data_IF_843578170405
#
_entry.id   IF_843578170405
#
_cell.length_a   1.000
_cell.length_b   1.000
_cell.length_c   1.000
_cell.angle_alpha   90.00
_cell.angle_beta   90.00
_cell.angle_gamma   90.00
#
_symmetry.space_group_name_H-M   'P 1'
#
loop_
_entity.id
_entity.type
_entity.pdbx_description
1 polymer ?
#
# COMPACT_ATOMS: atom_id res chain seq x y z
N UNK A 1 5.93 8.63 -23.28
CA UNK A 1 4.59 8.21 -22.64
C UNK A 1 3.02 8.00 -22.69
N UNK A 2 2.62 6.72 -22.98
CA UNK A 2 1.39 7.24 -23.39
C UNK A 2 0.61 7.66 -22.21
N UNK A 3 -0.69 7.71 -22.60
CA UNK A 3 -1.52 8.57 -21.33
C UNK A 3 -2.26 7.38 -20.55
N UNK A 4 -2.19 7.69 -19.49
CA UNK A 4 -3.19 6.68 -18.36
C UNK A 4 -1.88 5.94 -18.20
N UNK A 5 -0.41 6.17 -18.15
CA UNK A 5 0.99 5.29 -17.59
C UNK A 5 0.82 5.59 -16.23
N UNK A 6 0.78 4.62 -15.71
CA UNK A 6 1.10 4.41 -14.09
C UNK A 6 2.46 5.31 -13.70
N UNK A 7 2.35 6.41 -12.69
CA UNK A 7 3.73 6.79 -12.16
C UNK A 7 3.82 6.21 -10.87
N UNK A 8 2.90 5.97 -10.34
CA UNK A 8 2.78 5.68 -8.60
C UNK A 8 0.58 5.11 -8.19
N UNK A 9 1.22 4.19 -7.02
CA UNK A 9 -0.04 3.54 -6.82
C UNK A 9 -0.22 4.12 -5.27
N UNK A 10 -0.85 4.44 -4.52
CA UNK A 10 -1.49 4.49 -3.37
C UNK A 10 -1.85 3.97 -3.13
N UNK A 11 -2.05 3.17 -1.95
CA UNK A 11 -3.03 2.12 -1.14
C UNK A 11 -3.74 3.04 -0.30
N UNK A 12 -5.23 2.53 0.27
CA UNK A 12 -6.16 2.99 0.68
C UNK A 12 -6.78 1.60 1.80
N UNK A 13 -6.08 2.21 2.79
CA UNK A 13 -6.64 0.90 4.17
C UNK A 13 -7.44 1.88 5.09
N UNK A 14 -8.67 1.26 4.74
CA UNK A 14 -9.74 1.22 6.02
C UNK A 14 -9.13 0.43 7.40
N UNK A 15 -9.20 1.29 7.98
CA UNK A 15 -9.03 1.14 9.87
C UNK A 15 -9.92 1.16 10.47
N UNK A 16 -9.75 0.41 11.67
CA UNK A 16 -10.59 1.05 12.98
C UNK A 16 -10.35 2.38 13.96
N UNK A 17 -9.15 2.44 14.22
CA UNK A 17 -8.51 2.75 14.86
C UNK A 17 -7.16 3.61 14.50
N UNK A 18 -7.47 4.74 13.79
CA UNK A 18 -6.93 5.85 13.08
C UNK A 18 -5.30 6.24 14.37
N UNK A 19 -5.55 6.66 15.68
CA UNK A 19 -4.58 6.75 16.40
C UNK A 19 -3.36 6.07 16.66
N UNK A 20 -3.68 4.90 17.13
CA UNK A 20 -3.20 3.19 16.84
C UNK A 20 -2.59 3.22 15.50
N UNK A 21 -3.30 3.20 14.33
CA UNK A 21 -2.58 3.26 13.09
C UNK A 21 -1.46 4.24 12.51
N UNK A 22 -1.97 5.17 12.92
CA UNK A 22 -0.82 6.61 13.10
C UNK A 22 0.78 6.38 13.91
N UNK A 23 0.48 5.77 15.12
CA UNK A 23 1.40 5.66 16.16
C UNK A 23 2.19 4.28 15.22
N UNK A 24 1.68 3.80 14.50
CA UNK A 24 2.12 2.43 14.08
C UNK A 24 3.11 2.75 12.66
N UNK A 25 2.68 3.35 12.28
CA UNK A 25 3.00 4.01 9.99
C UNK A 25 4.00 5.09 10.82
N UNK A 26 4.13 6.02 11.46
CA UNK A 26 5.07 7.69 12.02
C UNK A 26 5.49 7.00 12.87
N UNK A 27 5.40 6.13 14.05
CA UNK A 27 6.70 6.00 14.94
C UNK A 27 7.03 5.58 14.68
N UNK A 28 6.82 3.73 14.50
CA UNK A 28 7.25 2.75 13.71
C UNK A 28 7.96 2.74 12.60
N UNK A 29 6.89 2.62 11.52
CA UNK A 29 8.18 2.84 10.19
C UNK A 29 8.65 4.06 9.67
N UNK A 30 8.43 5.11 10.34
CA UNK A 30 9.13 6.22 10.13
C UNK A 30 8.62 7.12 8.99
N UNK A 31 7.16 7.01 8.58
CA UNK A 31 6.79 7.92 7.74
C UNK A 31 6.33 9.00 8.29
N UNK A 32 5.75 10.02 7.36
CA UNK A 32 5.19 11.34 8.19
C UNK A 32 3.69 11.59 7.71
N UNK A 33 3.26 12.10 8.33
CA UNK A 33 1.83 12.65 8.45
C UNK A 33 2.12 13.55 7.93
N UNK A 34 1.01 13.51 6.79
CA UNK A 34 0.70 14.74 5.59
C UNK A 34 -0.55 15.64 5.60
N UNK A 35 -1.75 14.85 5.70
CA UNK A 35 -2.26 15.47 5.78
C UNK A 35 -3.52 14.98 6.57
N UNK A 36 -4.31 15.37 7.67
CA UNK A 36 -5.19 14.75 8.21
C UNK A 36 -7.08 15.69 7.93
N UNK A 37 -8.08 14.88 6.92
CA UNK A 37 -8.96 15.52 7.25
C UNK A 37 -9.95 14.66 6.72
N UNK A 38 -11.22 14.63 7.52
CA UNK A 38 -12.63 13.90 8.29
C UNK A 38 -11.84 12.76 8.67
N UNK A 39 -12.40 11.31 7.81
CA UNK A 39 -11.54 10.08 8.41
C UNK A 39 -10.25 9.62 7.68
N UNK A 40 -9.56 10.31 6.71
CA UNK A 40 -8.74 10.07 6.05
C UNK A 40 -7.66 10.34 6.69
N UNK A 41 -6.37 10.15 6.81
CA UNK A 41 -4.90 10.16 6.94
C UNK A 41 -3.97 9.60 6.08
N UNK A 42 -3.54 11.16 5.12
CA UNK A 42 -2.81 10.88 4.29
C UNK A 42 -1.20 10.79 4.47
N UNK A 43 -0.10 9.99 4.11
CA UNK A 43 1.23 9.40 5.30
C UNK A 43 1.91 9.63 3.84
N UNK A 44 3.32 9.97 3.85
CA UNK A 44 4.49 9.70 2.99
C UNK A 44 5.28 10.18 3.61
N UNK A 45 6.57 10.37 3.03
CA UNK A 45 8.07 11.17 3.54
C UNK A 45 8.36 12.76 3.54
N UNK A 46 9.75 12.45 4.22
CA UNK A 46 10.27 13.95 4.08
C UNK A 46 10.06 14.38 2.74
N UNK A 47 9.63 14.69 1.51
CA UNK A 47 9.32 15.13 0.40
C UNK A 47 8.22 15.80 0.83
N UNK A 48 7.13 15.27 1.34
CA UNK A 48 5.80 15.56 1.69
C UNK A 48 4.43 15.39 0.43
N UNK A 49 5.37 13.74 -0.49
CA UNK A 49 4.40 13.54 -1.56
C UNK A 49 3.63 12.05 -0.52
N UNK A 50 1.97 12.48 -0.70
CA UNK A 50 1.27 11.29 -0.52
C UNK A 50 1.85 9.63 -1.50
N UNK A 51 1.91 8.94 -0.08
CA UNK A 51 2.46 7.57 -0.42
C UNK A 51 1.46 6.34 -0.07
N UNK A 52 0.87 6.83 0.77
CA UNK A 52 -0.36 5.83 1.63
C UNK A 52 -1.46 6.27 2.12
N UNK A 53 -3.20 6.07 2.21
CA UNK A 53 -3.80 6.44 2.66
C UNK A 53 -4.63 6.02 3.81
N UNK A 54 -5.23 6.17 5.12
CA UNK A 54 -6.09 5.48 5.89
C UNK A 54 -7.25 6.40 6.05
N UNK A 55 -7.83 5.39 5.81
CA UNK A 55 -9.82 5.56 6.22
C UNK A 55 -10.27 5.07 7.31
N UNK A 56 -10.27 5.79 8.51
CA UNK A 56 -10.97 5.58 10.13
C UNK A 56 -12.15 5.01 9.52
N UNK A 57 -12.93 4.13 9.81
CA UNK A 57 -14.34 3.43 10.18
C UNK A 57 -14.64 2.61 11.21
N UNK A 58 -15.23 3.54 12.48
CA UNK A 58 -15.07 2.36 13.58
C UNK A 58 -16.13 1.36 13.42
N UNK A 59 -15.49 0.54 14.77
CA UNK A 59 -16.46 -0.91 14.73
C UNK A 59 -17.97 -1.24 14.87
N UNK A 60 -18.30 -0.36 15.01
CA UNK A 60 -19.92 0.18 14.07
C UNK A 60 -20.07 0.49 13.51
N UNK A 61 -19.57 0.50 12.26
CA UNK A 61 -19.58 0.61 10.51
C UNK A 61 -19.10 -0.65 9.85
N UNK A 62 -18.01 -0.99 10.80
CA UNK A 62 -17.22 -2.44 9.55
C UNK A 62 -16.62 -2.97 10.79
N UNK A 63 -16.04 -4.39 10.50
CA UNK A 63 -15.55 -5.09 11.50
C UNK A 63 -14.01 -5.44 10.53
N UNK A 64 -13.27 -6.23 11.26
CA UNK A 64 -12.34 -7.20 11.18
C UNK A 64 -12.68 -7.83 9.87
N UNK A 65 -12.31 -8.37 9.09
CA UNK A 65 -11.93 -9.43 7.81
C UNK A 65 -11.79 -10.88 8.78
N UNK A 66 -13.11 -11.51 8.20
CA UNK A 66 -12.60 -13.09 8.51
C UNK A 66 -12.04 -13.79 7.14
N UNK A 67 -11.08 -14.37 8.00
CA UNK A 67 -10.10 -15.44 6.81
C UNK A 67 -9.41 -14.46 6.51
N UNK A 68 -8.47 -14.87 5.34
CA UNK A 68 -7.50 -14.30 4.60
C UNK A 68 -8.30 -12.56 4.19
N UNK A 69 -6.90 -11.93 4.47
CA UNK A 69 -7.23 -10.21 3.68
C UNK A 69 -6.91 -10.03 2.21
N UNK A 70 -7.94 -8.83 1.53
CA UNK A 70 -7.29 -8.35 0.19
C UNK A 70 -5.68 -8.44 -0.12
N UNK A 71 -5.22 -7.25 1.43
CA UNK A 71 -3.91 -6.60 1.28
C UNK A 71 -3.11 -8.01 2.01
N UNK A 72 -2.73 -8.72 0.98
CA UNK A 72 -1.24 -9.12 1.32
C UNK A 72 -0.19 -8.93 2.60
N UNK A 73 0.38 -7.93 1.68
CA UNK A 73 1.46 -7.18 1.87
C UNK A 73 1.71 -6.09 1.20
N UNK A 74 1.88 -4.82 1.95
CA UNK A 74 3.14 -3.78 1.17
C UNK A 74 4.19 -3.54 0.92
N UNK A 75 4.83 -3.31 0.22
CA UNK A 75 6.41 -3.68 0.05
C UNK A 75 6.94 -2.53 -0.09
N UNK A 76 7.44 -1.57 0.45
CA UNK A 76 8.06 -0.45 0.61
C UNK A 76 9.40 -0.35 0.36
N UNK A 77 9.74 0.25 -0.49
CA UNK A 77 11.37 0.27 -1.34
C UNK A 77 11.74 1.96 -0.37
N UNK A 78 13.01 1.67 0.72
CA UNK A 78 13.56 3.30 0.92
C UNK A 78 14.66 3.45 0.49
N UNK A 79 14.37 4.78 0.36
CA UNK A 79 16.19 5.57 -0.63
C UNK A 79 17.51 5.30 0.23
N UNK A 80 17.13 5.26 1.76
CA UNK A 80 18.29 4.94 2.50
C UNK A 80 18.36 3.71 3.74
N UNK A 81 19.02 2.95 3.26
CA UNK A 81 19.66 1.49 4.13
C UNK A 81 19.71 1.95 5.66
N UNK A 82 20.30 3.09 6.03
CA UNK A 82 21.08 3.14 7.31
C UNK A 82 19.30 4.15 7.68
N UNK A 83 18.51 4.40 7.28
CA UNK A 83 17.38 4.94 7.84
C UNK A 83 16.29 3.42 8.50
N UNK A 84 16.38 2.51 7.43
CA UNK A 84 16.07 1.30 8.40
C UNK A 84 16.72 0.39 9.56
N UNK A 85 17.73 0.63 9.74
CA UNK A 85 18.62 0.29 10.52
C UNK A 85 18.26 1.64 11.86
N UNK A 86 18.29 2.58 11.52
CA UNK A 86 17.36 3.77 12.90
C UNK A 86 15.95 3.40 12.98
N UNK A 87 15.16 2.43 12.55
CA UNK A 87 14.21 2.07 12.59
C UNK A 87 14.30 1.09 13.88
N UNK A 88 15.10 0.43 13.14
CA UNK A 88 15.51 -1.20 13.99
C UNK A 88 16.43 -0.69 15.31
N UNK A 89 16.90 0.47 15.26
CA UNK A 89 16.93 0.79 16.62
C UNK A 89 16.53 0.89 17.80
N UNK A 90 15.06 1.47 17.37
CA UNK A 90 14.14 1.60 18.15
C UNK A 90 13.03 0.30 17.98
N UNK A 91 13.52 -1.00 18.22
CA UNK A 91 13.11 -2.17 17.97
C UNK A 91 11.56 -2.79 18.16
N UNK A 92 11.00 -2.24 16.78
CA UNK A 92 9.93 -2.71 16.71
C UNK A 92 9.77 -4.03 16.58
N UNK A 93 8.49 -4.72 16.76
CA UNK A 93 7.90 -5.61 16.77
C UNK A 93 7.79 -6.69 15.61
N UNK A 94 9.23 -6.52 14.53
CA UNK A 94 9.22 -7.69 13.50
C UNK A 94 8.84 -8.69 13.70
N UNK A 95 8.16 -9.27 12.73
CA UNK A 95 7.76 -10.69 12.14
C UNK A 95 8.99 -11.70 11.71
N UNK A 96 9.40 -10.41 10.56
CA UNK A 96 10.65 -11.11 10.35
C UNK A 96 12.05 -10.51 9.59
N UNK A 97 12.98 -11.12 9.68
CA UNK A 97 14.13 -10.00 9.69
C UNK A 97 14.91 -10.15 8.61
N UNK A 98 15.98 -9.58 7.47
CA UNK A 98 16.12 -10.00 6.25
C UNK A 98 17.28 -9.19 6.67
N UNK A 99 18.33 -9.76 5.73
CA UNK A 99 19.97 -8.75 5.52
C UNK A 99 20.08 -9.21 3.77
N UNK A 100 20.11 -7.92 3.05
CA UNK A 100 20.49 -7.74 1.76
C UNK A 100 21.95 -7.63 1.77
N UNK A 101 21.93 -6.95 -0.03
CA UNK A 101 23.26 -6.06 -0.18
C UNK A 101 23.58 -4.73 0.25
N UNK A 102 22.47 -4.28 0.43
CA UNK A 102 22.21 -2.74 0.85
C UNK A 102 22.35 -2.69 2.26
N UNK A 103 21.78 -3.67 2.92
CA UNK A 103 21.92 -3.50 4.42
C UNK A 103 20.08 -4.99 4.89
N UNK A 104 20.02 -4.03 5.81
CA UNK A 104 18.83 -5.04 6.68
C UNK A 104 17.74 -4.43 5.84
N UNK A 105 16.33 -5.66 6.03
CA UNK A 105 14.89 -5.17 5.80
C UNK A 105 14.59 -5.89 7.19
N UNK A 106 13.00 -5.38 7.20
CA UNK A 106 12.51 -6.14 8.18
C UNK A 106 10.96 -6.18 7.73
N UNK A 107 9.81 -7.24 7.85
CA UNK A 107 8.76 -7.32 8.08
C UNK A 107 7.69 -6.90 9.59
N UNK A 108 7.12 -6.46 9.57
CA UNK A 108 5.90 -5.82 10.62
C UNK A 108 4.63 -6.42 10.21
N UNK A 109 3.67 -6.30 11.50
CA UNK A 109 2.47 -6.35 11.60
C UNK A 109 1.85 -5.42 11.94
N UNK A 110 0.91 -4.48 10.72
CA UNK A 110 0.00 -3.32 11.52
C UNK A 110 -1.22 -3.75 12.79
N UNK A 111 -1.91 -3.06 13.40
CA UNK A 111 -2.96 -2.96 14.67
C UNK A 111 -3.80 -3.60 13.57
N UNK A 112 -4.25 -4.00 12.38
CA UNK A 112 -5.35 -4.22 11.50
C UNK A 112 -5.22 -5.50 11.17
N UNK A 113 -3.88 -5.53 11.45
CA UNK A 113 -2.72 -7.08 10.57
C UNK A 113 -2.31 -7.11 9.17
N UNK A 114 -1.89 -5.74 8.92
CA UNK A 114 -1.24 -5.69 7.19
C UNK A 114 -0.03 -6.13 7.77
N UNK A 115 0.58 -6.47 6.19
CA UNK A 115 2.27 -7.18 6.76
C UNK A 115 2.53 -5.81 6.01
N UNK A 116 3.87 -5.11 6.87
CA UNK A 116 4.41 -4.20 5.48
C UNK A 116 5.53 -4.76 5.68
N UNK A 117 6.47 -4.49 4.22
CA UNK A 117 8.10 -4.89 4.22
C UNK A 117 8.67 -3.68 4.37
N UNK A 118 9.77 -3.46 4.86
CA UNK A 118 10.36 -2.27 4.58
C UNK A 118 12.17 -2.37 4.00
N UNK A 119 12.56 -2.44 2.73
CA UNK A 119 14.30 -2.20 2.11
C UNK A 119 14.12 -1.47 1.32
N UNK A 120 15.89 -1.57 1.14
CA UNK A 120 16.30 -0.75 0.39
C UNK A 120 17.08 -1.04 -1.05
N UNK A 121 17.08 -2.58 -1.05
CA UNK A 121 17.50 -3.36 -2.57
C UNK A 121 16.58 -3.19 -3.41
N UNK A 122 17.59 -2.92 -4.58
CA UNK A 122 17.45 -3.53 -5.82
C UNK A 122 16.95 -4.04 -6.47
N UNK A 123 17.16 -5.49 -5.87
CA UNK A 123 16.64 -6.57 -6.15
C UNK A 123 15.56 -7.39 -4.76
N UNK A 124 15.19 -7.47 -4.62
CA UNK A 124 14.41 -7.77 -3.43
C UNK A 124 15.06 -9.27 -3.40
N UNK A 125 15.09 -10.15 -3.99
CA UNK A 125 15.47 -11.44 -4.25
C UNK A 125 16.83 -12.13 -3.62
N UNK A 126 17.53 -10.65 -3.64
CA UNK A 126 18.62 -10.64 -2.33
C UNK A 126 18.78 -10.69 -0.95
N UNK A 127 17.63 -10.71 -0.49
CA UNK A 127 17.30 -10.46 0.69
C UNK A 127 16.46 -11.73 1.22
N UNK A 128 18.14 -12.40 2.59
CA UNK A 128 17.72 -13.27 2.99
C UNK A 128 17.09 -13.65 4.48
N UNK A 129 16.53 -14.30 5.10
CA UNK A 129 15.78 -14.42 6.32
C UNK A 129 16.87 -14.93 7.35
N UNK A 130 17.18 -13.84 8.65
CA UNK A 130 18.34 -13.96 9.47
C UNK A 130 17.17 -13.69 11.02
N UNK A 131 18.01 -14.46 11.72
CA UNK A 131 17.07 -15.19 12.94
C UNK A 131 17.50 -14.17 14.06
N UNK A 132 18.96 -13.65 14.13
CA UNK A 132 19.17 -12.83 15.12
C UNK A 132 19.72 -11.19 14.16
N UNK A 133 19.29 -10.25 15.06
CA UNK A 133 19.36 -8.63 14.75
C UNK A 133 20.57 -8.41 15.89
N UNK A 134 21.90 -8.00 14.92
CA UNK A 134 22.61 -6.82 16.15
C UNK A 134 22.19 -5.95 16.32
N UNK A 135 22.64 -5.17 17.06
CA UNK A 135 22.72 -4.02 18.17
C UNK A 135 22.76 -3.00 17.00
N UNK A 136 21.53 -2.03 16.46
CA UNK A 136 21.70 -1.10 15.69
C UNK A 136 21.66 0.42 16.07
N UNK A 137 22.40 1.08 15.53
CA UNK A 137 22.84 2.53 16.12
C UNK A 137 21.42 3.49 15.46
N UNK A 138 20.87 4.39 16.54
CA UNK A 138 19.95 5.16 15.13
C UNK A 138 20.88 6.42 14.83
N UNK A 139 20.72 7.09 14.17
CA UNK A 139 21.47 8.06 13.42
C UNK A 139 20.60 9.50 14.10
N UNK A 140 22.14 10.54 14.61
CA UNK A 140 21.63 11.31 15.49
C UNK A 140 20.40 12.21 14.62
N UNK A 141 20.64 12.67 13.79
CA UNK A 141 19.56 14.10 12.94
C UNK A 141 18.13 12.65 12.47
N UNK A 142 17.95 11.48 12.40
CA UNK A 142 17.07 10.79 11.93
C UNK A 142 15.61 10.88 12.55
N UNK A 143 14.80 11.47 11.52
CA UNK A 143 13.44 12.52 11.97
C UNK A 143 12.18 11.26 11.60
N UNK A 144 12.64 9.84 10.55
CA UNK A 144 11.91 9.47 9.61
C UNK A 144 12.26 9.61 8.26
N UNK A 145 11.80 8.68 7.64
CA UNK A 145 11.69 8.46 6.35
C UNK A 145 12.13 9.87 5.65
N UNK A 146 13.18 9.54 4.91
CA UNK A 146 13.66 10.73 3.85
C UNK A 146 12.99 10.52 2.38
N UNK A 147 13.06 9.47 1.70
CA UNK A 147 12.14 9.54 0.90
C UNK A 147 11.67 7.66 0.79
N UNK A 148 10.78 7.45 0.18
CA UNK A 148 10.58 6.24 0.21
C UNK A 148 9.57 5.67 -0.87
N UNK A 149 9.04 4.51 -1.77
CA UNK A 149 7.94 4.95 -2.61
C UNK A 149 7.65 3.19 -2.11
N UNK A 150 5.85 3.22 -2.79
CA UNK A 150 5.33 1.55 -2.49
C UNK A 150 5.75 1.23 -3.78
N UNK A 151 6.89 0.27 -3.44
CA UNK A 151 7.13 0.00 -4.36
C UNK A 151 6.54 -1.74 -5.00
N UNK A 152 5.33 -2.32 -4.31
CA UNK A 152 4.43 -3.56 -4.33
C UNK A 152 3.79 -3.38 -3.48
N UNK A 153 2.00 -3.32 -3.94
CA UNK A 153 1.05 -4.22 -3.33
C UNK A 153 0.53 -5.22 -3.78
N UNK A 154 1.52 -5.97 -2.90
CA UNK A 154 0.63 -7.60 -3.20
C UNK A 154 -0.94 -8.09 -2.35
N UNK A 155 -1.76 -8.36 -3.16
CA UNK A 155 -3.23 -8.29 -3.02
C UNK A 155 -3.63 -10.16 -3.39
N UNK A 156 -4.28 -10.64 -2.22
CA UNK A 156 -4.94 -11.88 -2.29
C UNK A 156 -6.64 -11.70 -3.28
N UNK A 157 -6.85 -12.66 -4.09
CA UNK A 157 -7.91 -12.52 -5.11
C UNK A 157 -8.10 -14.03 -4.83
N UNK A 158 -9.84 -14.32 -5.07
CA UNK A 158 -10.47 -15.64 -5.41
C UNK A 158 -9.28 -16.53 -6.67
N UNK A 159 -9.27 -15.86 -7.86
CA UNK A 159 -8.66 -15.92 -8.80
C UNK A 159 -7.34 -15.17 -9.48
N UNK A 160 -6.54 -15.67 -9.06
CA UNK A 160 -5.02 -14.78 -9.66
C UNK A 160 -4.81 -14.59 -11.27
N UNK A 161 -5.71 -15.36 -11.99
CA UNK A 161 -5.30 -15.17 -13.30
C UNK A 161 -6.19 -13.79 -13.94
N UNK A 162 -7.74 -13.89 -13.23
CA UNK A 162 -8.50 -12.98 -13.92
C UNK A 162 -8.13 -11.83 -13.58
N UNK A 163 -8.00 -11.73 -12.06
CA UNK A 163 -6.98 -10.19 -11.82
C UNK A 163 -5.95 -10.13 -12.63
N UNK A 164 -5.08 -10.70 -12.64
CA UNK A 164 -3.74 -10.42 -13.43
C UNK A 164 -4.02 -10.07 -15.40
N UNK A 165 -5.17 -11.03 -15.29
CA UNK A 165 -5.83 -10.91 -17.12
C UNK A 165 -6.35 -8.91 -16.79
N UNK A 166 -7.49 -8.73 -16.25
CA UNK A 166 -7.92 -7.41 -16.02
C UNK A 166 -6.76 -6.16 -15.69
N UNK A 167 -5.99 -6.25 -14.95
CA UNK A 167 -4.93 -5.20 -14.43
C UNK A 167 -3.81 -5.34 -15.98
N UNK A 168 -3.32 -6.40 -16.70
CA UNK A 168 -3.01 -6.23 -17.94
C UNK A 168 -3.25 -5.69 -18.48
N UNK A 169 -4.43 -4.86 -18.62
CA UNK A 169 -5.47 -3.96 -19.43
C UNK A 169 -5.08 -2.53 -19.15
N UNK A 170 -4.72 -2.28 -18.13
CA UNK A 170 -4.27 -1.04 -17.45
C UNK A 170 -2.80 -0.69 -17.43
N UNK A 171 -2.19 0.22 -18.21
CA UNK A 171 -0.84 0.45 -18.26
C UNK A 171 0.13 0.45 -17.37
N UNK A 172 1.38 -0.70 -17.00
CA UNK A 172 2.20 -0.67 -16.18
C UNK A 172 1.86 -0.62 -14.50
N UNK A 173 0.29 -1.49 -14.71
CA UNK A 173 -0.02 -1.88 -13.09
C UNK A 173 0.29 -2.70 -12.53
N UNK A 174 1.00 -3.72 -13.18
CA UNK A 174 1.48 -5.08 -13.09
C UNK A 174 3.18 -4.53 -12.15
N UNK A 175 3.46 -3.92 -12.55
CA UNK A 175 5.11 -3.28 -12.11
C UNK A 175 4.69 -2.76 -10.52
N UNK A 176 3.42 -2.39 -10.36
CA UNK A 176 3.31 -2.41 -8.70
C UNK A 176 2.13 -3.21 -8.09
N UNK A 177 1.36 -4.43 -8.62
CA UNK A 177 0.90 -4.91 -8.40
C UNK A 177 1.19 -6.67 -8.59
N UNK A 178 0.86 -7.36 -7.51
CA UNK A 178 0.75 -8.91 -7.92
C UNK A 178 -0.27 -9.31 -7.18
N UNK A 179 -0.18 -10.78 -7.72
CA UNK A 179 -2.02 -11.17 -7.12
C UNK A 179 -1.63 -12.62 -6.82
N UNK A 180 -2.19 -13.22 -5.74
CA UNK A 180 -1.81 -14.59 -4.92
C UNK A 180 -3.39 -14.94 -5.09
N UNK A 181 -3.90 -16.31 -5.53
CA UNK A 181 -5.26 -16.73 -5.45
C UNK A 181 -4.89 -17.36 -3.67
N UNK A 182 -6.09 -17.01 -3.01
CA UNK A 182 -6.59 -17.67 -1.48
C UNK A 182 -8.21 -17.73 -1.97
N UNK A 183 -8.75 -18.34 -0.58
CA UNK A 183 -9.93 -19.07 -0.20
C UNK A 183 -10.22 -18.22 0.76
N UNK A 184 -11.59 -17.05 0.77
CA UNK A 184 -11.90 -16.58 1.52
C UNK A 184 -13.13 -15.41 1.70
N UNK A 185 -13.87 -15.68 2.69
CA UNK A 185 -15.39 -15.36 2.26
C UNK A 185 -15.39 -13.77 2.11
N UNK A 186 -14.10 -13.05 2.84
CA UNK A 186 -14.41 -11.61 2.60
C UNK A 186 -13.51 -11.11 1.43
N UNK A 187 -12.86 -11.79 0.67
CA UNK A 187 -12.07 -11.35 -0.80
C UNK A 187 -13.05 -10.45 -1.61
N UNK A 188 -14.20 -10.66 -1.37
CA UNK A 188 -14.84 -9.73 -2.67
C UNK A 188 -16.20 -8.99 -1.53
N UNK A 189 -15.45 -9.01 -0.42
CA UNK A 189 -16.47 -8.10 0.54
C UNK A 189 -16.80 -6.87 -0.13
N UNK A 190 -18.18 -5.95 0.15
CA UNK A 190 -18.02 -4.78 0.10
C UNK A 190 -16.90 -3.61 0.75
N UNK A 191 -16.15 -3.23 0.29
CA UNK A 191 -15.25 -1.80 0.99
C UNK A 191 -16.12 -1.38 2.51
N UNK A 192 -16.96 -1.13 2.31
CA UNK A 192 -17.84 -0.62 4.09
C UNK A 192 -17.62 -1.18 4.78
N UNK A 193 -17.56 -2.46 4.69
CA UNK A 193 -17.90 -3.97 5.64
C UNK A 193 -16.35 -3.93 6.28
N UNK A 194 -15.43 -4.25 5.81
CA UNK A 194 -14.49 -4.92 6.53
C UNK A 194 -13.33 -3.75 6.42
N UNK A 195 -12.03 -3.79 7.65
CA UNK A 195 -10.79 -3.02 7.96
C UNK A 195 -10.11 -4.10 7.15
N UNK A 196 -9.91 -3.66 5.64
CA UNK A 196 -8.69 -3.88 4.77
C UNK A 196 -8.44 -3.02 3.59
N UNK A 197 -7.53 -3.35 2.48
CA UNK A 197 -7.36 -2.77 0.90
C UNK A 197 -8.76 -2.04 0.51
N UNK A 198 -9.19 -0.87 0.40
CA UNK A 198 -10.76 -0.83 -0.22
C UNK A 198 -10.25 0.20 -1.81
N UNK A 199 -9.26 1.04 -1.80
CA UNK A 199 -9.02 1.44 -2.85
C UNK A 199 -7.70 1.48 -3.58
N UNK A 200 -6.85 1.92 -4.39
CA UNK A 200 -5.97 1.57 -4.75
C UNK A 200 -6.03 3.35 -5.89
N UNK A 201 -5.43 3.89 -5.25
CA UNK A 201 -5.28 5.62 -6.23
C UNK A 201 -4.08 5.93 -7.30
N UNK A 202 -4.62 5.26 -8.58
CA UNK A 202 -3.38 5.51 -9.48
C UNK A 202 -3.39 6.68 -10.04
N UNK A 203 -2.11 7.31 -9.73
CA UNK A 203 -1.58 8.30 -10.18
C UNK A 203 -1.02 8.27 -11.55
N UNK A 204 -1.49 9.16 -12.50
CA UNK A 204 -1.40 9.16 -13.87
C UNK A 204 -0.18 10.09 -14.58
N UNK A 205 0.69 9.92 -15.98
CA UNK A 205 1.38 11.09 -16.19
C UNK A 205 0.45 11.98 -16.87
N UNK A 206 -0.66 11.62 -17.58
CA UNK A 206 -1.55 12.59 -18.37
C UNK A 206 -3.19 11.66 -18.27
N UNK A 207 -4.39 12.36 -17.61
CA UNK A 207 -5.71 11.20 -17.57
C UNK A 207 -6.21 11.37 -18.90
N UNK A 208 -6.69 10.08 -19.43
CA UNK A 208 -7.47 10.12 -20.51
C UNK A 208 -8.25 9.12 -20.40
N UNK A 209 -9.30 10.19 -19.22
CA UNK A 209 -10.89 8.83 -19.19
C UNK A 209 -11.57 8.33 -20.48
N UNK A 210 -11.91 8.49 -21.42
CA UNK A 210 -12.25 7.88 -22.14
C UNK A 210 -11.44 6.59 -22.92
N UNK A 211 -10.28 6.34 -22.94
CA UNK A 211 -9.62 5.57 -23.18
C UNK A 211 -9.59 4.21 -21.76
N UNK A 212 -9.70 4.63 -20.85
CA UNK A 212 -10.05 3.44 -19.71
C UNK A 212 -10.98 3.32 -19.51
N UNK A 213 -12.45 3.91 -20.32
CA UNK A 213 -13.71 3.36 -19.95
C UNK A 213 -13.97 1.86 -20.50
N UNK A 214 -12.94 1.73 -21.24
CA UNK A 214 -13.21 0.21 -22.04
C UNK A 214 -12.78 -0.80 -20.32
N UNK A 215 -11.80 -0.77 -20.37
CA UNK A 215 -11.79 -1.40 -19.42
C UNK A 215 -12.20 -1.69 -18.00
N UNK A 216 -13.75 -0.71 -18.20
CA UNK A 216 -14.66 -1.22 -16.86
C UNK A 216 -15.70 -1.87 -17.44
N UNK A 217 -15.63 -2.19 -18.54
CA UNK A 217 -17.54 -2.69 -19.44
C UNK A 217 -17.82 -3.33 -18.32
N UNK A 218 -18.95 -3.30 -18.19
CA UNK A 218 -19.95 -4.60 -17.31
C UNK A 218 -20.06 -3.93 -15.80
N UNK A 219 -19.04 -2.52 -15.31
CA UNK A 219 -18.91 -1.93 -14.02
C UNK A 219 -19.47 -0.81 -14.47
N UNK A 220 -19.65 -0.19 -12.84
CA UNK A 220 -19.55 1.72 -12.78
C UNK A 220 -18.61 2.02 -12.83
N UNK A 221 -19.19 3.16 -13.95
CA UNK A 221 -18.01 4.11 -13.95
C UNK A 221 -17.77 5.41 -13.76
N UNK A 222 -17.57 6.14 -12.48
CA UNK A 222 -17.90 7.39 -12.43
C UNK A 222 -16.63 8.56 -12.74
N UNK A 223 -16.78 9.92 -13.72
CA UNK A 223 -16.22 10.48 -13.79
C UNK A 223 -17.30 11.73 -13.82
N UNK A 224 -16.25 12.73 -12.96
CA UNK A 224 -16.72 14.22 -12.45
C UNK A 224 -17.01 14.92 -13.85
N UNK A 225 -18.07 16.13 -13.99
CA UNK A 225 -18.05 17.20 -15.42
C UNK A 225 -16.37 18.00 -15.36
N UNK A 226 -15.63 18.30 -14.53
CA UNK A 226 -14.47 18.51 -14.36
C UNK A 226 -13.30 17.46 -15.51
N UNK A 227 -13.93 15.67 -15.22
CA UNK A 227 -12.78 14.83 -15.85
C UNK A 227 -11.58 15.17 -15.52
N UNK A 228 -11.34 15.53 -13.70
CA UNK A 228 -10.30 15.53 -12.94
C UNK A 228 -9.74 13.88 -12.89
N UNK A 229 -10.54 13.27 -12.08
CA UNK A 229 -10.61 11.83 -12.16
C UNK A 229 -11.30 10.50 -12.53
N UNK A 230 -11.12 9.19 -12.56
CA UNK A 230 -12.21 8.64 -13.29
C UNK A 230 -12.15 7.25 -11.80
N UNK A 231 -13.20 6.68 -11.31
CA UNK A 231 -13.57 5.95 -10.39
C UNK A 231 -14.27 4.93 -10.95
N UNK A 232 -13.89 3.48 -10.18
CA UNK A 232 -14.45 2.12 -11.00
C UNK A 232 -13.45 0.87 -9.74
N UNK A 233 -14.47 -0.09 -10.02
CA UNK A 233 -13.98 -0.93 -8.86
C UNK A 233 -13.40 -2.17 -9.83
N UNK A 234 -12.80 -3.15 -9.06
CA UNK A 234 -11.94 -4.38 -9.96
C UNK A 234 -12.85 -5.74 -9.74
N UNK A 235 -12.37 -7.09 -10.06
CA UNK A 235 -13.18 -8.06 -9.59
C UNK A 235 -13.41 -8.22 -8.49
N UNK A 236 -12.17 -7.59 -7.39
CA UNK A 236 -12.49 -8.09 -5.70
C UNK A 236 -13.21 -6.86 -4.93
N UNK A 237 -13.74 -5.88 -5.47
CA UNK A 237 -14.38 -4.59 -5.16
C UNK A 237 -13.44 -3.66 -4.51
N UNK A 238 -12.05 -3.99 -4.90
CA UNK A 238 -11.12 -2.69 -4.70
C UNK A 238 -11.31 -1.55 -5.49
N UNK A 239 -11.70 -0.49 -5.19
CA UNK A 239 -11.91 0.74 -5.64
C UNK A 239 -10.96 0.99 -6.82
N UNK A 240 -11.06 1.89 -7.72
CA UNK A 240 -9.45 2.22 -9.06
C UNK A 240 -9.93 3.35 -8.99
N UNK A 241 -9.24 4.27 -8.82
CA UNK A 241 -9.24 5.65 -8.54
C UNK A 241 -7.74 6.56 -9.56
N UNK A 242 -8.43 6.89 -10.56
CA UNK A 242 -7.21 7.31 -11.75
C UNK A 242 -7.31 8.57 -11.37
N UNK A 243 -6.05 9.58 -11.19
CA UNK A 243 -5.71 11.14 -11.55
C UNK A 243 -4.73 11.08 -11.95
N UNK A 244 -4.18 12.19 -12.27
CA UNK A 244 -3.26 12.95 -13.18
C UNK A 244 -2.16 13.77 -12.26
#
# INVERSE_FOLDING_TARGET
>A
MSANHIIRIIPVLKINNRHLNQEFFVNQLGMKALLEEAAFLSLGDQTKTEKLQLEESPSMRSRRVKGPKKLARIVVKVADAKEIESLLAQKPAWTKLYQGEKGYAFEVRSPEGDLVLLHAEDNRANLQEVTAAPDFEKQEDFIGLSQFEIETVEIRVPNANEAQEFYSKIENALDFLTFTEAEGQDLQADNALTWDLTMLKAQVNRLETVALRPIFEGREVFVPKSDKFLLSQDTSKIELWFEA
#
